data_IF_429870470649
#
_entry.id   IF_429870470649
#
_cell.length_a   1.000
_cell.length_b   1.000
_cell.length_c   1.000
_cell.angle_alpha   90.00
_cell.angle_beta   90.00
_cell.angle_gamma   90.00
#
_symmetry.space_group_name_H-M   'P 1'
#
loop_
_entity.id
_entity.type
_entity.pdbx_description
1 polymer ?
#
# COMPACT_ATOMS: atom_id res chain seq x y z
N UNK A 1 6.36 11.09 -10.84
CA UNK A 1 5.62 9.17 -10.55
C UNK A 1 6.40 9.35 -8.99
N UNK A 2 5.46 9.22 -8.08
CA UNK A 2 5.42 8.97 -6.08
C UNK A 2 4.61 7.26 -6.15
N UNK A 3 5.47 6.56 -5.29
CA UNK A 3 5.08 5.58 -4.72
C UNK A 3 6.35 5.05 -3.63
N UNK A 4 5.67 3.89 -3.22
CA UNK A 4 6.27 3.06 -2.08
C UNK A 4 6.69 3.88 -0.33
N UNK A 5 6.14 5.12 -0.55
CA UNK A 5 6.36 5.92 0.27
C UNK A 5 5.63 5.74 1.51
N UNK A 6 4.89 4.85 1.68
CA UNK A 6 3.30 4.42 2.61
C UNK A 6 3.79 3.06 2.50
N UNK A 7 4.98 2.16 1.92
CA UNK A 7 5.30 0.82 2.87
C UNK A 7 6.47 0.66 3.72
N UNK A 8 6.33 0.18 4.49
CA UNK A 8 7.72 0.27 5.17
C UNK A 8 8.88 -1.02 4.23
N UNK A 9 10.27 -0.86 5.09
CA UNK A 9 11.16 -1.76 3.88
C UNK A 9 10.75 -3.03 4.61
N UNK A 10 10.49 -3.74 5.61
CA UNK A 10 9.96 -5.08 6.23
C UNK A 10 9.11 -5.48 5.37
N UNK A 11 7.76 -4.54 5.42
CA UNK A 11 6.51 -5.40 4.58
C UNK A 11 6.65 -4.98 3.50
N UNK A 12 7.89 -4.65 2.48
CA UNK A 12 8.16 -5.08 1.15
C UNK A 12 8.86 -5.73 1.19
N UNK A 13 9.77 -6.21 1.80
CA UNK A 13 10.42 -7.68 1.93
C UNK A 13 9.67 -8.91 2.23
N UNK A 14 9.21 -8.85 3.50
CA UNK A 14 7.76 -10.06 3.45
C UNK A 14 6.77 -9.86 2.51
N UNK A 15 6.35 -8.91 1.59
CA UNK A 15 5.46 -8.81 1.12
C UNK A 15 3.91 -9.04 1.99
N UNK A 16 4.02 -8.58 2.92
CA UNK A 16 3.12 -9.07 4.22
C UNK A 16 3.40 -8.05 5.29
N UNK A 17 1.86 -7.09 5.68
CA UNK A 17 1.66 -5.94 6.38
C UNK A 17 0.98 -6.77 7.77
N UNK A 18 1.57 -6.64 9.14
CA UNK A 18 1.18 -7.34 10.02
C UNK A 18 0.97 -9.12 10.01
N UNK A 19 1.76 -9.83 8.85
CA UNK A 19 2.35 -10.87 8.89
C UNK A 19 0.87 -12.00 8.14
N UNK A 20 -0.13 -10.91 8.01
CA UNK A 20 -1.61 -11.92 7.62
C UNK A 20 -1.56 -11.01 6.05
N UNK A 21 -1.35 -10.22 5.63
CA UNK A 21 -2.23 -9.42 4.74
C UNK A 21 -1.12 -8.87 3.65
N UNK A 22 -1.48 -8.57 2.67
CA UNK A 22 -0.91 -8.38 1.48
C UNK A 22 -0.36 -6.89 1.38
N UNK A 23 1.17 -6.99 1.20
CA UNK A 23 1.38 -5.42 1.10
C UNK A 23 0.92 -4.53 -0.06
N UNK A 24 0.57 -3.38 -0.31
CA UNK A 24 0.09 -2.91 -1.32
C UNK A 24 0.68 -1.60 -1.54
N UNK A 25 1.47 -0.89 -2.61
CA UNK A 25 1.60 -0.04 -2.68
C UNK A 25 0.58 0.87 -3.75
N UNK A 26 1.07 2.28 -3.42
CA UNK A 26 0.01 3.17 -3.88
C UNK A 26 0.85 3.83 -4.71
N UNK A 27 0.52 4.17 -5.79
CA UNK A 27 0.91 4.59 -6.81
C UNK A 27 0.75 6.25 -7.51
N UNK A 28 1.19 7.25 -7.79
CA UNK A 28 0.67 8.66 -8.27
C UNK A 28 1.56 8.82 -8.96
N UNK A 29 0.87 9.58 -10.71
CA UNK A 29 1.68 9.59 -11.83
C UNK A 29 0.93 10.58 -12.27
N UNK A 30 0.67 11.67 -13.41
CA UNK A 30 0.19 12.36 -14.47
C UNK A 30 0.66 11.37 -15.62
N UNK A 31 1.64 10.57 -15.98
CA UNK A 31 1.77 9.85 -16.28
C UNK A 31 1.18 8.46 -16.91
N UNK A 32 0.61 7.91 -17.52
CA UNK A 32 -0.40 6.55 -17.89
C UNK A 32 0.72 5.92 -17.92
N UNK A 33 1.33 5.20 -19.11
CA UNK A 33 2.23 4.73 -19.39
C UNK A 33 3.33 4.38 -18.36
N UNK A 34 3.75 5.01 -17.65
CA UNK A 34 4.66 5.50 -16.43
C UNK A 34 4.25 4.19 -15.71
N UNK A 35 2.73 4.70 -15.09
CA UNK A 35 1.60 3.96 -14.09
C UNK A 35 2.15 2.31 -14.62
N UNK A 36 1.47 1.87 -15.46
CA UNK A 36 1.38 0.79 -16.29
C UNK A 36 2.56 -0.23 -16.26
N UNK A 37 3.95 0.71 -16.49
CA UNK A 37 5.37 -0.14 -16.49
C UNK A 37 5.80 -0.79 -15.44
N UNK A 38 5.57 0.22 -13.93
CA UNK A 38 5.62 0.08 -12.75
C UNK A 38 4.94 -1.27 -12.51
N UNK A 39 3.34 -1.28 -12.88
CA UNK A 39 2.81 -2.30 -12.20
C UNK A 39 2.86 -3.08 -12.86
N UNK A 40 3.40 -4.04 -14.16
CA UNK A 40 3.38 -4.60 -14.71
C UNK A 40 5.15 -5.51 -14.48
N UNK A 41 5.97 -4.07 -14.08
CA UNK A 41 7.36 -4.49 -12.94
C UNK A 41 6.45 -5.28 -11.80
N UNK A 42 5.52 -5.01 -11.58
CA UNK A 42 5.33 -5.57 -10.09
C UNK A 42 4.47 -7.23 -10.17
N UNK A 43 3.94 -7.32 -11.43
CA UNK A 43 3.23 -8.02 -11.54
C UNK A 43 4.27 -9.65 -11.14
N UNK A 44 2.99 -10.39 -10.32
CA UNK A 44 3.99 -11.56 -9.85
C UNK A 44 4.73 -11.56 -8.83
N UNK A 45 4.75 -10.00 -8.19
CA UNK A 45 5.82 -9.86 -7.39
C UNK A 45 5.56 -10.33 -5.58
N UNK A 46 4.10 -10.50 -5.69
CA UNK A 46 3.05 -10.62 -4.35
C UNK A 46 2.65 -9.50 -4.05
N UNK A 47 3.07 -8.49 -4.42
CA UNK A 47 2.50 -7.06 -3.91
C UNK A 47 0.87 -6.62 -4.76
N UNK A 48 0.06 -6.18 -4.35
CA UNK A 48 -0.51 -5.06 -4.61
C UNK A 48 -0.18 -3.87 -4.95
N UNK A 49 -0.81 -3.45 -6.22
CA UNK A 49 -0.33 -2.08 -6.95
C UNK A 49 -1.83 -1.72 -6.93
N UNK A 50 -2.16 -0.20 -6.09
CA UNK A 50 -3.29 0.64 -6.27
C UNK A 50 -3.14 1.93 -7.11
N UNK A 51 -3.30 2.29 -8.15
CA UNK A 51 -3.51 3.16 -9.05
C UNK A 51 -4.26 4.79 -7.55
N UNK A 52 -3.42 5.85 -7.11
CA UNK A 52 -4.08 6.48 -6.65
C UNK A 52 -4.33 7.77 -7.11
N UNK A 53 -3.96 7.99 -8.45
CA UNK A 53 -4.52 8.97 -9.07
C UNK A 53 -3.39 9.56 -9.82
N UNK A 54 -3.80 11.02 -9.87
CA UNK A 54 -2.67 12.31 -10.56
C UNK A 54 -1.49 12.29 -9.36
N UNK A 55 -0.46 13.24 -10.02
CA UNK A 55 0.72 13.34 -9.11
C UNK A 55 0.78 14.27 -7.92
N UNK A 56 -0.75 15.30 -8.25
CA UNK A 56 -0.74 16.19 -7.40
C UNK A 56 -1.54 15.10 -6.14
N UNK A 57 -2.02 13.72 -6.20
CA UNK A 57 -2.55 13.08 -5.01
C UNK A 57 -0.89 12.63 -4.50
N UNK A 58 0.20 12.84 -4.82
CA UNK A 58 1.31 12.50 -3.83
C UNK A 58 1.42 13.67 -2.41
N UNK A 59 0.96 14.58 -2.02
CA UNK A 59 0.83 15.34 -1.40
C UNK A 59 0.06 14.62 -0.44
N UNK A 60 -1.11 13.92 -0.56
CA UNK A 60 -1.94 12.90 0.17
C UNK A 60 -1.20 12.00 0.55
N UNK A 61 -0.28 10.92 -0.57
CA UNK A 61 0.48 10.30 -0.34
C UNK A 61 1.28 10.83 1.06
N UNK A 62 2.46 11.27 0.86
CA UNK A 62 3.79 11.78 1.69
C UNK A 62 3.11 12.12 3.20
N UNK A 63 1.78 12.95 3.07
CA UNK A 63 0.96 13.33 4.73
C UNK A 63 0.75 11.58 5.26
N UNK A 64 0.40 10.99 4.05
CA UNK A 64 -0.06 9.35 4.62
C UNK A 64 1.19 8.78 5.59
N UNK A 65 2.29 8.82 4.54
CA UNK A 65 3.55 8.07 5.27
C UNK A 65 4.73 8.93 6.13
N UNK A 66 4.10 10.01 6.35
CA UNK A 66 4.53 10.43 7.81
C UNK A 66 3.95 10.61 9.03
N UNK A 67 2.32 10.33 8.67
CA UNK A 67 1.58 10.17 9.72
C UNK A 67 2.15 8.39 10.17
N UNK A 68 2.14 7.41 9.33
CA UNK A 68 2.34 6.06 9.21
C UNK A 68 3.82 5.87 10.54
N UNK A 69 5.05 6.72 10.17
CA UNK A 69 5.94 7.11 10.49
C UNK A 69 6.21 7.48 12.23
N UNK A 70 5.18 8.54 12.17
CA UNK A 70 5.08 9.11 13.60
C UNK A 70 4.33 8.04 14.59
N UNK A 71 3.60 7.38 13.90
CA UNK A 71 2.89 6.30 14.89
C UNK A 71 3.72 5.29 15.34
N UNK A 72 4.75 4.78 14.25
CA UNK A 72 5.72 3.83 14.69
C UNK A 72 6.58 4.52 15.57
N UNK A 73 7.00 5.62 15.38
CA UNK A 73 8.06 5.73 16.55
C UNK A 73 7.61 6.30 17.94
N UNK A 74 6.23 6.31 17.84
CA UNK A 74 5.33 6.64 18.91
C UNK A 74 4.60 5.28 19.52
N UNK A 75 5.44 4.13 18.97
CA UNK A 75 5.14 2.86 19.51
C UNK A 75 4.20 2.77 19.62
N UNK A 76 3.05 3.18 18.93
CA UNK A 76 1.65 2.51 18.16
C UNK A 76 1.50 1.36 17.77
N UNK A 77 2.39 1.03 16.74
CA UNK A 77 1.99 0.54 15.50
C UNK A 77 3.97 -0.30 15.31
N UNK A 78 3.80 -1.42 14.87
CA UNK A 78 5.67 -2.03 14.69
C UNK A 78 5.65 -1.31 12.88
N UNK A 79 6.87 -1.17 12.73
CA UNK A 79 8.04 -0.77 11.51
C UNK A 79 6.88 -1.98 10.47
N UNK A 80 6.74 -3.25 11.24
CA UNK A 80 5.85 -4.45 10.40
C UNK A 80 4.72 -4.20 10.06
N UNK A 81 3.91 -3.05 10.41
CA UNK A 81 2.85 -2.96 10.25
C UNK A 81 2.18 -1.44 9.38
N UNK A 82 1.83 -1.56 8.10
CA UNK A 82 1.65 -0.67 7.31
C UNK A 82 0.45 -0.25 7.09
N UNK A 83 -0.23 0.85 6.96
CA UNK A 83 -1.51 1.33 6.98
C UNK A 83 -2.20 0.51 5.38
N UNK A 84 -3.20 -0.15 5.83
CA UNK A 84 -3.57 -0.99 4.91
C UNK A 84 -5.43 -0.56 4.13
N UNK A 85 -5.45 -0.32 2.96
CA UNK A 85 -6.59 -0.40 2.40
C UNK A 85 -7.40 -1.39 2.05
N UNK A 86 -8.61 -1.16 2.74
CA UNK A 86 -9.24 -2.68 2.71
C UNK A 86 -10.71 -2.44 1.75
N UNK A 87 -10.86 -3.59 0.25
CA UNK A 87 -11.71 -2.98 -0.20
C UNK A 87 -13.23 -3.71 0.40
N UNK A 88 -13.88 -3.08 0.12
CA UNK A 88 -15.24 -3.39 1.09
C UNK A 88 -15.95 -4.63 0.30
N UNK A 89 -15.63 -5.09 -0.97
CA UNK A 89 -16.51 -6.26 -1.43
C UNK A 89 -15.22 -7.49 -1.29
N UNK A 90 -13.82 -7.20 -0.74
CA UNK A 90 -13.12 -8.52 -0.25
C UNK A 90 -13.47 -8.90 1.25
N UNK A 91 -13.77 -7.80 2.02
CA UNK A 91 -14.59 -7.62 3.30
C UNK A 91 -15.81 -8.72 3.35
N UNK A 92 -17.00 -8.06 2.69
CA UNK A 92 -18.23 -8.89 2.15
C UNK A 92 -17.70 -10.59 1.62
N UNK A 93 -16.93 -10.59 1.15
CA UNK A 93 -16.78 -12.12 0.58
C UNK A 93 -15.98 -13.42 1.93
N UNK A 94 -15.37 -12.79 2.92
CA UNK A 94 -14.62 -12.83 3.77
C UNK A 94 -15.52 -13.07 5.39
N UNK A 95 -16.88 -12.39 5.17
CA UNK A 95 -18.18 -12.60 5.86
C UNK A 95 -19.04 -13.89 5.37
N UNK A 96 -19.03 -13.97 3.98
CA UNK A 96 -19.60 -14.55 3.27
C UNK A 96 -19.49 -16.49 3.29
N UNK A 97 -17.90 -16.25 3.87
CA UNK A 97 -17.38 -17.88 3.96
C UNK A 97 -17.31 -18.66 5.43
N UNK A 98 -17.51 -17.78 6.40
CA UNK A 98 -18.32 -18.29 7.68
C UNK A 98 -19.28 -18.26 8.21
N UNK A 99 -20.26 -19.06 7.25
CA UNK A 99 -21.47 -19.50 7.17
C UNK A 99 -21.70 -20.76 7.01
#
# INVERSE_FOLDING_TARGET
>A
MKGFNTTFASTLATKRVASEHQTTVLLASDDSEAKQQVTDALDGSGLAVIDAGSLKRARELEALGFLQISLAAAEKISYGDDIRFCNFNFLASKYKEKE
#
